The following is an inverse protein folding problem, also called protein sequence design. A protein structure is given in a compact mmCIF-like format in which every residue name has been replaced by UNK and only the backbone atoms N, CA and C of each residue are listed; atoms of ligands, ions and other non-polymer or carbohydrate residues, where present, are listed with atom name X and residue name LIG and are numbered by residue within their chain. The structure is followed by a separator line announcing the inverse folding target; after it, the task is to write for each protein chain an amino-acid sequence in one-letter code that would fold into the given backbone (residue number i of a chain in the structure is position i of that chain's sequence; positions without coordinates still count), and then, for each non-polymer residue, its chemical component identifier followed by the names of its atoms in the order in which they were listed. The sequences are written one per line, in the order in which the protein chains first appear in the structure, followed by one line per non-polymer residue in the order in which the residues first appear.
data_IF_911541761710
#
_entry.id   IF_911541761710
#
_cell.length_a   1.000
_cell.length_b   1.000
_cell.length_c   1.000
_cell.angle_alpha   90.00
_cell.angle_beta   90.00
_cell.angle_gamma   90.00
#
_symmetry.space_group_name_H-M   'P 1'
#
loop_
_entity.id
_entity.type
_entity.pdbx_description
1 polymer ?
#
# COMPACT_ATOMS: atom_id res chain seq x y z
N UNK A 1 9.47 -9.66 -10.26
CA UNK A 1 8.90 -9.30 -8.70
C UNK A 1 6.97 -10.04 -8.66
N UNK A 2 6.71 -10.35 -7.90
CA UNK A 2 5.01 -11.03 -7.61
C UNK A 2 4.42 -9.41 -7.44
N UNK A 3 3.66 -8.57 -8.29
CA UNK A 3 3.81 -7.38 -7.88
C UNK A 3 1.92 -7.96 -7.21
N UNK A 4 1.33 -8.83 -7.73
CA UNK A 4 0.01 -9.58 -6.85
C UNK A 4 0.65 -9.86 -5.38
N UNK A 5 1.69 -10.16 -5.12
CA UNK A 5 1.82 -10.55 -3.64
C UNK A 5 1.93 -9.18 -3.09
N UNK A 6 2.27 -8.27 -3.27
CA UNK A 6 3.13 -6.79 -2.64
C UNK A 6 1.16 -6.47 -2.30
N UNK A 7 0.21 -6.38 -3.20
CA UNK A 7 -0.99 -5.94 -3.95
C UNK A 7 -2.10 -6.41 -2.30
N UNK A 8 -1.65 -8.23 -2.52
CA UNK A 8 -2.55 -8.66 -1.15
C UNK A 8 -1.48 -8.19 0.24
N UNK A 9 -0.26 -7.96 0.48
CA UNK A 9 0.13 -7.58 1.45
C UNK A 9 -0.35 -6.18 1.71
N UNK A 10 -0.52 -5.42 0.86
CA UNK A 10 -0.52 -4.18 0.72
C UNK A 10 -2.18 -3.89 1.34
N UNK A 11 -3.06 -4.88 0.57
CA UNK A 11 -4.49 -4.72 1.03
C UNK A 11 -4.47 -5.18 2.97
N UNK A 12 -3.53 -6.65 3.25
CA UNK A 12 -3.71 -7.32 4.29
C UNK A 12 -2.83 -5.94 5.64
N UNK A 13 -2.34 -5.44 5.34
CA UNK A 13 -1.70 -4.69 6.38
C UNK A 13 -2.48 -3.23 6.41
N UNK A 14 -3.41 -2.84 4.88
CA UNK A 14 -4.81 -1.93 5.53
C UNK A 14 -5.58 -2.19 6.07
N UNK A 15 -5.82 -3.51 6.64
CA UNK A 15 -7.34 -4.00 7.20
C UNK A 15 -6.67 -4.04 8.54
N UNK A 16 -5.72 -3.58 9.04
CA UNK A 16 -4.82 -3.20 10.71
C UNK A 16 -5.01 -2.10 10.85
N UNK A 17 -5.10 -0.87 9.77
CA UNK A 17 -5.40 0.36 10.14
C UNK A 17 -7.12 0.69 10.10
N UNK A 18 -7.17 1.28 11.31
CA UNK A 18 -8.08 1.89 11.71
C UNK A 18 -9.07 3.24 10.82
N UNK A 19 -8.55 2.65 8.99
CA UNK A 19 -8.90 3.94 8.17
C UNK A 19 -9.69 3.05 7.10
N UNK A 20 -10.97 4.00 6.49
CA UNK A 20 -11.47 3.45 5.46
C UNK A 20 -10.43 4.01 4.03
N UNK A 21 -10.19 2.86 3.63
CA UNK A 21 -9.37 3.15 2.39
C UNK A 21 -10.29 3.30 1.07
N UNK A 22 -10.14 4.25 0.39
CA UNK A 22 -11.24 4.50 -1.18
C UNK A 22 -10.40 4.26 -2.24
N UNK A 23 -8.82 3.94 -2.19
CA UNK A 23 -8.32 3.52 -3.52
C UNK A 23 -7.00 3.13 -2.84
N UNK A 24 -6.14 2.21 -3.15
CA UNK A 24 -5.01 1.45 -3.28
C UNK A 24 -3.89 2.09 -5.08
N UNK A 25 -3.09 2.77 -4.83
CA UNK A 25 -2.67 2.37 -6.10
C UNK A 25 -1.06 2.41 -5.74
N UNK A 26 -0.15 1.60 -6.77
CA UNK A 26 0.99 1.25 -7.23
C UNK A 26 1.51 2.78 -7.28
N UNK A 27 2.69 3.11 -6.14
CA UNK A 27 3.23 4.77 -6.80
C UNK A 27 4.70 4.10 -6.84
N UNK A 28 5.27 3.59 -6.62
CA UNK A 28 6.89 3.84 -6.70
C UNK A 28 7.17 2.62 -6.69
N UNK A 29 7.92 1.27 -7.60
CA UNK A 29 8.54 0.69 -7.60
C UNK A 29 9.77 0.10 -8.36
N UNK A 30 10.59 0.60 -6.98
CA UNK A 30 12.31 0.17 -7.46
C UNK A 30 12.92 -0.27 -6.81
N UNK A 31 13.46 -0.39 -5.70
CA UNK A 31 14.10 -0.88 -4.15
C UNK A 31 13.13 -1.22 -3.41
N UNK A 32 12.44 -0.45 -2.91
CA UNK A 32 11.35 -0.52 -2.53
C UNK A 32 9.74 -0.53 -3.06
N UNK A 33 8.70 -1.07 -2.12
CA UNK A 33 7.35 -1.04 -3.09
C UNK A 33 6.84 0.26 -2.04
N UNK A 34 6.11 1.18 -2.82
CA UNK A 34 5.24 1.94 -2.40
C UNK A 34 4.53 2.03 -2.77
N UNK A 35 2.88 2.34 -1.90
CA UNK A 35 1.82 2.46 -2.31
C UNK A 35 1.09 3.53 -1.90
N UNK A 36 0.30 4.17 -2.60
CA UNK A 36 -0.23 5.10 -2.58
C UNK A 36 -2.31 4.71 -1.77
N UNK A 37 -2.28 5.19 -0.77
CA UNK A 37 -3.17 4.99 -0.15
C UNK A 37 -4.14 6.29 0.14
N UNK A 38 -5.16 6.42 -0.56
CA UNK A 38 -6.47 6.96 -0.74
C UNK A 38 -7.44 6.82 0.37
N UNK A 39 -7.38 7.63 1.66
CA UNK A 39 -8.63 7.15 2.56
C UNK A 39 -9.92 7.87 2.01
N UNK A 40 -10.84 7.48 2.74
CA UNK A 40 -12.16 7.65 2.38
C UNK A 40 -12.64 9.41 3.38
N UNK A 41 -11.90 9.52 4.43
CA UNK A 41 -11.31 10.78 4.96
C UNK A 41 -11.01 11.80 4.00
N UNK A 42 -10.66 11.48 3.39
CA UNK A 42 -9.47 13.08 2.58
C UNK A 42 -8.13 12.92 2.56
N UNK A 43 -7.83 11.76 3.54
CA UNK A 43 -6.65 11.75 3.46
C UNK A 43 -5.87 10.78 2.97
N UNK A 44 -4.28 11.16 2.62
CA UNK A 44 -3.46 10.51 1.82
C UNK A 44 -2.42 9.85 2.26
N UNK A 45 -2.22 8.67 2.67
CA UNK A 45 -1.51 7.96 2.88
C UNK A 45 -0.44 6.90 2.27
N UNK A 46 0.86 6.89 2.83
CA UNK A 46 1.85 6.28 1.31
C UNK A 46 2.24 4.80 2.69
N UNK A 47 2.13 3.70 2.03
CA UNK A 47 2.84 2.71 2.58
C UNK A 47 3.59 1.76 1.92
N UNK A 48 4.54 1.80 2.19
CA UNK A 48 5.94 1.31 1.83
C UNK A 48 6.29 -0.24 2.59
N UNK A 49 6.25 -1.16 1.48
CA UNK A 49 6.82 -2.77 1.75
C UNK A 49 8.10 -2.61 1.44
N UNK A 50 9.09 -2.76 2.23
CA UNK A 50 10.89 -2.97 2.22
C UNK A 50 10.77 -4.65 1.75
N UNK A 51 11.37 -4.33 0.35
CA UNK A 51 12.04 -5.90 -0.09
C UNK A 51 13.10 -6.35 1.05
N UNK A 52 12.91 -7.12 1.12
CA UNK A 52 14.00 -8.35 1.94
C UNK A 52 15.19 -8.05 1.32
N UNK A 53 16.23 -7.39 1.40
CA UNK A 53 17.60 -7.86 1.07
C UNK A 53 17.98 -9.01 1.49
#
# INVERSE_FOLDING_TARGET
VNQDALFKLAEEAIKHWDIEVKSLNLHLQSENTVFKVEGLDGNTYALRIHRKG
#
